data_IF_179410177376
#
_entry.id   IF_179410177376
#
_cell.length_a   1.000
_cell.length_b   1.000
_cell.length_c   1.000
_cell.angle_alpha   90.00
_cell.angle_beta   90.00
_cell.angle_gamma   90.00
#
_symmetry.space_group_name_H-M   'P 1'
#
loop_
_entity.id
_entity.type
_entity.pdbx_description
1 polymer ?
#
# COMPACT_ATOMS: atom_id res chain seq x y z
N UNK A 1 -6.98 26.66 -1.24
CA UNK A 1 -6.06 26.15 -2.52
C UNK A 1 -5.85 24.58 -2.46
N UNK A 2 -6.83 23.56 -2.76
CA UNK A 2 -5.98 21.85 -2.89
C UNK A 2 -5.46 21.69 -3.81
N UNK A 3 -4.35 21.92 -3.89
CA UNK A 3 -3.00 21.85 -4.78
C UNK A 3 -4.15 19.83 -5.43
N UNK A 4 -3.78 19.96 -6.13
CA UNK A 4 -4.83 18.02 -6.83
C UNK A 4 -3.56 17.81 -7.22
N UNK A 5 -2.97 17.09 -6.41
CA UNK A 5 -1.86 16.20 -6.29
C UNK A 5 -2.59 14.57 -6.32
N UNK A 6 -2.05 13.92 -7.63
CA UNK A 6 -2.48 12.82 -7.52
C UNK A 6 -2.57 11.91 -6.34
N UNK A 7 -3.52 11.04 -6.16
CA UNK A 7 -4.10 10.51 -4.89
C UNK A 7 -2.37 9.13 -5.26
N UNK A 8 -2.21 8.59 -3.94
CA UNK A 8 -1.27 7.92 -3.88
C UNK A 8 -1.44 6.38 -3.81
N UNK A 9 -1.11 5.68 -4.89
CA UNK A 9 -1.42 4.23 -4.51
C UNK A 9 -0.48 3.42 -4.11
N UNK A 10 -0.23 2.99 -3.15
CA UNK A 10 0.59 1.98 -2.31
C UNK A 10 0.35 0.45 -2.98
N UNK A 11 1.77 0.00 -3.43
CA UNK A 11 1.79 -1.25 -3.86
C UNK A 11 2.55 -1.76 -2.61
N UNK A 12 2.03 -2.98 -1.76
CA UNK A 12 2.81 -3.60 -1.47
C UNK A 12 3.21 -4.85 -1.65
N UNK A 13 4.49 -5.31 -1.84
CA UNK A 13 5.01 -6.51 -2.07
C UNK A 13 4.98 -6.20 -3.65
N UNK A 14 5.36 -7.52 -4.38
CA UNK A 14 6.23 -7.41 -5.48
C UNK A 14 4.84 -8.47 -6.91
N UNK A 15 5.07 -7.69 -8.00
CA UNK A 15 3.63 -7.97 -9.06
C UNK A 15 4.54 -8.59 -9.74
N UNK A 16 4.94 -9.79 -9.99
CA UNK A 16 5.50 -10.83 -10.83
C UNK A 16 5.05 -11.02 -11.89
N UNK A 17 3.64 -11.65 -12.18
CA UNK A 17 3.01 -10.97 -13.77
C UNK A 17 3.29 -10.47 -14.12
N UNK A 18 4.07 -10.27 -14.98
CA UNK A 18 3.99 -8.74 -16.17
C UNK A 18 2.63 -8.31 -16.68
N UNK A 19 1.56 -9.21 -17.23
CA UNK A 19 0.22 -8.81 -17.63
C UNK A 19 -0.47 -7.72 -16.38
N UNK A 20 -0.17 -8.12 -15.24
CA UNK A 20 -0.18 -7.09 -14.41
C UNK A 20 0.50 -6.15 -13.42
N UNK A 21 1.89 -6.11 -13.82
CA UNK A 21 2.65 -5.27 -13.79
C UNK A 21 2.19 -3.73 -14.78
N UNK A 22 1.74 -4.46 -16.18
CA UNK A 22 1.69 -3.26 -17.20
C UNK A 22 0.36 -2.71 -16.60
N UNK A 23 -0.53 -3.24 -16.07
CA UNK A 23 -2.33 -2.55 -15.53
C UNK A 23 -2.25 -1.74 -14.56
N UNK A 24 -0.94 -2.27 -13.24
CA UNK A 24 -0.43 -1.29 -12.47
C UNK A 24 0.28 0.13 -12.63
N UNK A 25 1.43 -0.31 -13.69
CA UNK A 25 1.94 1.04 -14.20
C UNK A 25 0.96 1.92 -15.17
N UNK A 26 -0.15 1.43 -15.63
CA UNK A 26 -1.31 2.09 -16.06
C UNK A 26 -2.06 2.96 -15.22
N UNK A 27 -1.65 3.02 -14.15
CA UNK A 27 -2.51 3.73 -12.79
C UNK A 27 -1.66 4.84 -12.28
N UNK A 28 -0.67 4.61 -13.14
CA UNK A 28 0.34 5.95 -12.57
C UNK A 28 0.25 7.64 -13.39
N UNK A 29 -1.11 7.27 -14.80
CA UNK A 29 -1.92 8.60 -14.63
C UNK A 29 -2.94 9.12 -14.26
N UNK A 30 -3.41 8.09 -13.23
CA UNK A 30 -4.54 8.92 -12.29
C UNK A 30 -3.90 9.12 -10.86
N UNK A 31 -2.93 8.52 -10.26
CA UNK A 31 -2.30 7.99 -8.96
C UNK A 31 -0.77 8.00 -9.23
N UNK A 32 -0.27 8.41 -7.96
CA UNK A 32 1.32 8.54 -7.78
C UNK A 32 1.47 6.78 -7.08
N UNK A 33 2.35 6.14 -7.50
CA UNK A 33 2.38 4.95 -7.35
C UNK A 33 3.89 4.68 -6.56
N UNK A 34 4.06 4.26 -4.94
CA UNK A 34 4.92 4.30 -4.24
C UNK A 34 4.70 3.08 -3.78
N UNK A 35 6.47 2.73 -3.44
CA UNK A 35 6.39 1.09 -2.33
C UNK A 35 6.30 1.92 -1.05
N UNK A 36 6.29 1.03 0.20
CA UNK A 36 6.93 1.02 1.20
C UNK A 36 8.66 0.89 1.29
N UNK A 37 9.37 1.75 2.13
CA UNK A 37 10.56 1.31 2.19
C UNK A 37 10.74 0.27 3.05
N UNK A 38 9.73 0.00 4.03
CA UNK A 38 9.82 -0.96 5.32
C UNK A 38 10.08 -2.75 4.60
N UNK A 39 10.71 -3.31 5.06
CA UNK A 39 10.80 -4.83 5.37
C UNK A 39 10.08 -5.71 5.69
N UNK A 40 9.61 -5.29 6.80
CA UNK A 40 9.25 -6.03 8.36
C UNK A 40 8.09 -4.66 8.73
N UNK A 41 7.07 -5.83 9.56
CA UNK A 41 6.09 -4.96 10.09
C UNK A 41 6.33 -3.98 11.29
N UNK A 42 7.45 -3.92 11.95
CA UNK A 42 8.28 -2.31 12.76
C UNK A 42 8.26 -1.50 12.16
N UNK A 43 8.76 -1.61 10.91
CA UNK A 43 9.23 -0.65 10.19
C UNK A 43 7.89 -0.04 9.21
N UNK A 44 7.55 -1.11 9.06
CA UNK A 44 5.98 -0.51 8.36
C UNK A 44 5.43 0.33 8.98
N UNK A 45 4.95 0.02 10.18
CA UNK A 45 4.39 0.73 11.06
C UNK A 45 5.01 2.00 11.80
N UNK A 46 6.61 2.17 11.82
CA UNK A 46 7.00 3.44 11.71
C UNK A 46 6.54 4.66 10.82
N UNK A 47 6.64 3.79 9.38
CA UNK A 47 6.63 4.19 8.44
C UNK A 47 5.37 4.88 7.85
N UNK A 48 4.07 4.07 8.36
CA UNK A 48 3.15 4.75 8.41
C UNK A 48 2.84 5.80 9.56
N UNK A 49 3.75 5.98 11.02
CA UNK A 49 3.49 6.67 12.20
C UNK A 49 4.39 7.88 11.50
N UNK A 50 4.84 7.95 10.72
CA UNK A 50 6.17 9.01 10.08
C UNK A 50 5.57 9.95 9.14
N UNK A 51 4.28 9.70 8.70
CA UNK A 51 3.41 10.52 7.35
C UNK A 51 4.46 10.38 6.41
N UNK A 52 5.04 9.27 5.98
CA UNK A 52 5.58 8.96 4.56
C UNK A 52 4.60 8.61 3.68
N UNK A 53 3.23 8.04 4.39
CA UNK A 53 2.37 7.24 3.92
C UNK A 53 1.31 8.04 3.20
N UNK A 54 1.16 9.16 3.80
CA UNK A 54 0.00 10.82 3.78
C UNK A 54 0.00 11.08 2.46
N UNK A 55 -1.16 10.59 2.12
CA UNK A 55 -1.96 10.91 1.33
C UNK A 55 -2.19 9.44 0.04
N UNK A 56 -1.55 8.20 0.35
CA UNK A 56 -2.15 7.01 0.48
C UNK A 56 -3.70 6.96 0.35
N UNK A 57 -4.43 6.79 -0.98
CA UNK A 57 -5.78 6.81 -0.71
C UNK A 57 -6.11 4.88 -1.24
N UNK A 58 -5.29 4.11 -1.97
CA UNK A 58 -5.76 2.87 -2.13
C UNK A 58 -4.07 1.90 -1.99
N UNK A 59 -4.22 0.82 -1.32
CA UNK A 59 -2.97 -0.29 -1.32
C UNK A 59 -3.62 -1.31 -2.21
N UNK A 60 -2.57 -2.07 -2.60
CA UNK A 60 -2.58 -3.17 -3.59
C UNK A 60 -1.88 -3.99 -2.96
N UNK A 61 -1.97 -5.27 -2.15
CA UNK A 61 -0.72 -6.24 -1.47
C UNK A 61 -1.13 -7.41 -2.05
N UNK A 62 -0.28 -8.37 -2.24
CA UNK A 62 0.14 -9.43 -2.43
C UNK A 62 0.68 -10.37 -1.21
N UNK A 63 0.65 -11.89 -1.94
CA UNK A 63 0.81 -12.69 -0.91
C UNK A 63 2.12 -12.62 -0.23
N UNK A 64 3.18 -12.00 -0.94
CA UNK A 64 4.45 -12.01 -0.42
C UNK A 64 4.46 -10.92 0.73
N UNK A 65 3.16 -9.87 0.51
CA UNK A 65 3.43 -8.54 1.58
C UNK A 65 2.95 -8.83 2.36
N UNK A 66 2.87 -10.23 2.81
CA UNK A 66 2.70 -10.61 4.50
C UNK A 66 3.62 -10.61 5.55
N UNK A 67 5.05 -10.65 4.87
CA UNK A 67 6.37 -10.67 5.46
C UNK A 67 6.53 -8.99 5.98
N UNK A 68 5.96 -8.14 4.88
CA UNK A 68 6.16 -6.78 5.15
C UNK A 68 5.25 -5.92 6.37
N UNK A 69 3.74 -6.30 6.03
CA UNK A 69 3.36 -5.89 6.60
C UNK A 69 2.04 -6.69 7.71
N UNK A 70 2.60 -7.56 8.06
CA UNK A 70 2.34 -8.82 9.06
C UNK A 70 0.23 -8.77 8.61
N UNK A 71 -0.08 -9.35 9.68
CA UNK A 71 -1.65 -8.76 9.56
C UNK A 71 -2.22 -8.02 10.19
N UNK A 72 -3.41 -7.23 9.20
CA UNK A 72 -4.02 -6.08 9.67
C UNK A 72 -5.08 -6.47 10.17
N UNK A 73 -4.42 -6.13 11.97
CA UNK A 73 -4.35 -6.10 12.88
C UNK A 73 -5.23 -4.74 13.75
N UNK A 74 -5.57 -4.39 15.03
CA UNK A 74 -6.09 -2.86 15.16
C UNK A 74 -5.05 -2.07 15.07
N UNK A 75 -4.30 -2.24 15.67
CA UNK A 75 -3.04 -1.82 15.89
C UNK A 75 -2.28 -1.56 14.53
N UNK A 76 -2.28 -2.18 13.66
CA UNK A 76 -1.75 -1.60 12.36
C UNK A 76 -2.40 -0.68 11.62
N UNK A 77 -3.95 -0.99 12.21
CA UNK A 77 -5.34 -0.13 11.37
C UNK A 77 -4.97 1.06 11.68
N UNK A 78 -4.69 1.78 13.18
CA UNK A 78 -4.92 2.74 13.74
C UNK A 78 -3.35 3.66 13.36
N UNK A 79 -2.53 2.99 13.28
CA UNK A 79 -1.16 3.60 12.90
C UNK A 79 -1.80 3.76 11.62
N UNK A 80 -2.40 3.06 10.56
CA UNK A 80 -2.27 4.10 9.14
C UNK A 80 -2.83 5.51 8.70
N UNK A 81 -2.81 6.18 7.83
CA UNK A 81 -2.80 7.17 7.17
C UNK A 81 -4.29 7.47 7.02
N UNK A 82 -4.81 8.37 7.63
CA UNK A 82 -6.21 8.85 7.50
C UNK A 82 -7.03 8.65 6.21
N UNK A 83 -5.89 9.13 4.90
CA UNK A 83 -6.04 9.72 4.00
C UNK A 83 -6.29 8.06 3.13
N UNK A 84 -6.07 6.75 4.02
CA UNK A 84 -6.24 5.65 3.51
C UNK A 84 -7.79 5.12 3.74
N UNK A 85 -8.35 5.06 2.10
CA UNK A 85 -9.46 4.03 2.18
C UNK A 85 -9.65 2.81 1.53
N UNK A 86 -8.87 2.55 0.96
CA UNK A 86 -8.96 1.05 -0.03
C UNK A 86 -7.85 -0.12 0.30
N UNK A 87 -8.16 -1.24 0.33
CA UNK A 87 -7.31 -2.24 0.49
C UNK A 87 -7.97 -3.08 -0.70
N UNK A 88 -7.00 -3.28 -1.50
CA UNK A 88 -7.43 -4.46 -2.71
C UNK A 88 -6.26 -5.44 -2.14
N UNK A 89 -6.57 -7.09 -2.40
CA UNK A 89 -6.15 -7.91 -1.57
C UNK A 89 -5.98 -9.03 -2.71
N UNK A 90 -4.63 -9.04 -3.00
CA UNK A 90 -4.70 -10.20 -4.29
C UNK A 90 -3.81 -11.56 -3.57
N UNK A 91 -4.65 -12.44 -2.29
CA UNK A 91 -4.34 -13.48 -2.30
C UNK A 91 -5.16 -14.22 -1.59
N UNK A 92 -5.51 -15.59 -2.22
CA UNK A 92 -6.17 -16.64 -1.28
C UNK A 92 -6.29 -16.47 0.53
N UNK A 93 -7.46 -16.20 0.58
CA UNK A 93 -8.16 -16.71 2.04
C UNK A 93 -7.32 -18.10 2.20
N UNK A 94 -6.63 -18.26 2.95
CA UNK A 94 -6.39 -19.70 3.29
C UNK A 94 -6.75 -19.38 4.91
N UNK A 95 -7.73 -19.71 5.23
CA UNK A 95 -8.17 -20.19 6.92
C UNK A 95 -7.41 -20.73 7.98
#
# INVERSE_FOLDING_TARGET
MGSSSKPKALLLGTIDHEPARRDWESLSSIAELIKPKATNREEFIKECKSGALDGVVAAYKTFESKNITGRFDPELVECLPESWKFISNNGMWVS
#
